data_IF_093113252216
#
_entry.id   IF_093113252216
#
_cell.length_a   1.000
_cell.length_b   1.000
_cell.length_c   1.000
_cell.angle_alpha   90.00
_cell.angle_beta   90.00
_cell.angle_gamma   90.00
#
_symmetry.space_group_name_H-M   'P 1'
#
loop_
_entity.id
_entity.type
_entity.pdbx_description
1 polymer ?
#
# COMPACT_ATOMS: atom_id res chain seq x y z
N UNK A 1 -18.59 -8.57 -92.71
CA UNK A 1 -17.30 -9.03 -92.42
C UNK A 1 -17.12 -9.18 -91.53
N UNK A 2 -16.71 -10.01 -91.11
CA UNK A 2 -15.94 -10.60 -89.30
C UNK A 2 -14.21 -10.91 -89.18
N UNK A 3 -14.01 -10.26 -88.14
CA UNK A 3 -12.58 -10.31 -87.84
C UNK A 3 -12.37 -9.59 -86.41
N UNK A 4 -12.42 -10.48 -85.38
CA UNK A 4 -11.55 -11.52 -84.30
C UNK A 4 -10.53 -10.31 -84.38
N UNK A 5 -9.72 -9.94 -83.48
CA UNK A 5 -9.07 -10.79 -82.22
C UNK A 5 -8.67 -9.55 -81.22
N UNK A 6 -8.41 -8.97 -79.56
CA UNK A 6 -8.04 -9.62 -79.07
C UNK A 6 -8.38 -9.04 -77.46
N UNK A 7 -8.57 -9.79 -76.29
CA UNK A 7 -8.52 -9.43 -75.05
C UNK A 7 -6.65 -9.20 -74.65
N UNK A 8 -6.33 -8.21 -73.54
CA UNK A 8 -5.81 -8.11 -72.85
C UNK A 8 -6.08 -8.12 -71.52
N UNK A 9 -6.27 -8.73 -70.19
CA UNK A 9 -6.22 -8.74 -68.76
C UNK A 9 -5.57 -7.87 -68.42
N UNK A 10 -5.38 -6.95 -68.01
CA UNK A 10 -4.71 -6.16 -66.76
C UNK A 10 -4.88 -6.23 -65.31
N UNK A 11 -4.17 -7.14 -65.15
CA UNK A 11 -4.16 -7.42 -63.26
C UNK A 11 -3.77 -7.08 -62.45
N UNK A 12 -4.35 -5.64 -62.15
CA UNK A 12 -3.95 -4.69 -60.96
C UNK A 12 -4.04 -5.28 -59.48
N UNK A 13 -2.64 -5.70 -58.99
CA UNK A 13 -2.36 -6.26 -57.53
C UNK A 13 -2.36 -5.07 -56.65
N UNK A 14 -3.36 -4.69 -56.48
CA UNK A 14 -3.25 -3.76 -54.94
C UNK A 14 -2.44 -4.51 -53.97
N UNK A 15 -1.05 -3.65 -53.93
CA UNK A 15 -0.11 -3.54 -52.90
C UNK A 15 -0.57 -3.07 -51.62
N UNK A 16 -1.58 -3.61 -50.25
CA UNK A 16 -2.00 -3.01 -49.45
C UNK A 16 -0.51 -2.49 -48.79
N UNK A 17 -0.32 -1.58 -48.72
CA UNK A 17 1.03 -0.66 -47.96
C UNK A 17 0.21 -0.29 -46.33
N UNK A 18 1.03 -1.35 -45.67
CA UNK A 18 0.45 -1.02 -43.65
C UNK A 18 0.92 0.36 -43.29
N UNK A 19 0.32 1.15 -43.41
CA UNK A 19 1.01 2.41 -42.60
C UNK A 19 0.98 2.24 -41.19
N UNK A 20 2.04 1.48 -40.75
CA UNK A 20 2.40 1.81 -38.89
C UNK A 20 2.83 3.37 -38.50
N UNK A 21 1.76 3.59 -38.10
CA UNK A 21 1.87 5.03 -37.09
C UNK A 21 2.21 4.60 -36.16
N UNK A 22 3.58 5.44 -35.83
CA UNK A 22 4.47 5.23 -34.82
C UNK A 22 3.77 6.22 -34.19
N UNK A 23 2.83 5.93 -33.04
CA UNK A 23 2.69 7.43 -32.37
C UNK A 23 3.91 7.50 -31.15
N UNK A 24 4.37 8.19 -30.56
CA UNK A 24 5.46 8.31 -29.69
C UNK A 24 4.40 8.76 -28.40
N UNK A 25 4.61 7.62 -27.49
CA UNK A 25 4.17 7.79 -26.05
C UNK A 25 5.31 8.99 -25.40
N UNK A 26 4.18 10.67 -25.61
CA UNK A 26 4.53 11.16 -24.81
C UNK A 26 3.99 11.07 -23.09
N UNK A 27 4.84 10.45 -22.39
CA UNK A 27 4.69 10.69 -20.84
C UNK A 27 4.61 11.59 -20.46
N UNK A 28 3.34 11.77 -19.91
CA UNK A 28 2.70 13.31 -19.52
C UNK A 28 2.60 13.49 -17.65
N UNK A 29 3.60 13.71 -17.37
CA UNK A 29 3.56 13.61 -15.48
C UNK A 29 2.36 14.14 -15.55
N UNK A 30 1.31 12.90 -14.39
CA UNK A 30 0.41 13.56 -14.20
C UNK A 30 0.60 14.12 -12.55
N UNK A 31 -0.67 15.30 -12.81
CA UNK A 31 -0.34 16.10 -11.34
C UNK A 31 -0.76 15.40 -10.08
N UNK A 32 0.29 15.62 -9.67
CA UNK A 32 0.06 15.03 -7.74
C UNK A 32 -1.27 15.65 -7.16
N UNK A 33 -2.44 14.72 -7.05
CA UNK A 33 -3.75 15.18 -6.35
C UNK A 33 -3.86 15.11 -4.91
N UNK A 34 -4.80 15.65 -3.62
CA UNK A 34 -4.70 15.43 -2.57
C UNK A 34 -5.61 15.31 -2.33
N UNK A 35 -6.15 14.32 -1.17
CA UNK A 35 -7.42 13.60 -0.79
C UNK A 35 -7.92 14.69 0.16
N UNK A 36 -8.91 15.30 -0.05
CA UNK A 36 -9.46 16.78 0.63
C UNK A 36 -10.36 16.14 1.04
N UNK A 37 -11.66 15.28 0.89
CA UNK A 37 -12.62 14.80 1.59
C UNK A 37 -13.40 13.60 1.07
N UNK A 38 -13.78 12.97 2.13
CA UNK A 38 -14.34 11.44 1.99
C UNK A 38 -15.63 11.39 3.21
N UNK A 39 -16.59 11.07 2.67
CA UNK A 39 -18.23 10.94 3.40
C UNK A 39 -18.40 9.17 3.21
N UNK A 40 -18.98 8.38 4.12
CA UNK A 40 -19.39 7.17 3.86
C UNK A 40 -20.95 7.94 4.78
N UNK A 41 -21.87 7.04 3.47
CA UNK A 41 -22.94 6.94 4.14
C UNK A 41 -23.97 5.32 4.30
N UNK A 42 -23.86 5.09 5.31
CA UNK A 42 -24.43 3.70 6.23
C UNK A 42 -25.54 3.31 5.33
N UNK A 43 -26.59 4.08 5.34
CA UNK A 43 -27.59 3.92 4.88
C UNK A 43 -27.73 3.10 3.17
N UNK A 44 -27.01 3.55 2.64
CA UNK A 44 -27.04 3.30 1.34
C UNK A 44 -25.53 2.52 1.00
N UNK A 45 -24.74 2.30 1.96
CA UNK A 45 -23.40 2.10 1.91
C UNK A 45 -22.90 2.74 0.76
N UNK A 46 -22.47 3.70 0.23
CA UNK A 46 -21.51 4.36 -0.36
C UNK A 46 -20.50 5.36 0.01
N UNK A 47 -19.21 5.34 0.06
CA UNK A 47 -18.02 6.01 0.36
C UNK A 47 -17.85 7.03 -0.90
N UNK A 48 -17.99 8.18 -0.57
CA UNK A 48 -17.61 9.60 -1.47
C UNK A 48 -16.28 10.24 -1.27
N UNK A 49 -15.47 10.60 -2.39
CA UNK A 49 -14.12 10.97 -2.43
C UNK A 49 -14.10 12.42 -3.04
N UNK A 50 -12.81 12.88 -2.51
CA UNK A 50 -13.37 14.37 -3.28
C UNK A 50 -11.47 14.67 -3.08
N UNK A 51 -11.21 14.80 -4.26
CA UNK A 51 -9.90 15.02 -4.72
C UNK A 51 -9.33 16.62 -5.40
N UNK A 52 -8.31 17.03 -5.21
CA UNK A 52 -7.69 18.46 -5.84
C UNK A 52 -7.06 18.40 -6.85
N UNK A 53 -7.02 17.35 -7.28
CA UNK A 53 -7.02 17.00 -8.90
C UNK A 53 -7.16 15.61 -9.07
N UNK A 54 -7.21 15.62 -10.70
CA UNK A 54 -7.74 14.22 -11.64
C UNK A 54 -7.22 13.10 -11.04
N UNK A 55 -7.21 11.99 -10.54
CA UNK A 55 -6.92 10.94 -10.55
C UNK A 55 -7.79 9.43 -10.46
N UNK A 56 -7.23 8.56 -10.40
CA UNK A 56 -8.02 7.19 -10.94
C UNK A 56 -7.89 6.02 -10.26
N UNK A 57 -9.04 5.97 -9.34
CA UNK A 57 -8.71 4.89 -8.04
C UNK A 57 -8.70 3.44 -8.69
N UNK A 58 -8.60 2.56 -7.53
CA UNK A 58 -8.13 1.04 -8.17
C UNK A 58 -8.62 0.84 -6.66
N UNK A 59 -9.28 -0.50 -7.09
CA UNK A 59 -9.70 -1.16 -5.49
C UNK A 59 -9.16 -3.04 -5.44
N UNK A 60 -9.33 -3.58 -4.94
CA UNK A 60 -9.52 -4.58 -4.65
C UNK A 60 -9.52 -5.07 -3.60
N UNK A 61 -10.16 -6.28 -3.01
CA UNK A 61 -10.56 -7.13 -1.87
C UNK A 61 -9.60 -8.11 -1.06
N UNK A 62 -9.66 -8.15 0.35
CA UNK A 62 -8.67 -8.86 0.93
C UNK A 62 -9.57 -9.85 1.86
N UNK A 63 -9.65 -11.10 2.04
CA UNK A 63 -10.37 -11.88 2.65
C UNK A 63 -10.80 -12.41 4.43
N UNK A 64 -9.12 -12.12 4.93
CA UNK A 64 -8.99 -12.47 5.68
C UNK A 64 -7.94 -11.48 6.82
N UNK A 65 -8.91 -10.40 7.80
CA UNK A 65 -10.77 -10.54 8.00
C UNK A 65 -10.23 -9.99 6.28
N UNK A 66 -11.96 -9.71 6.55
CA UNK A 66 -12.56 -9.42 4.94
C UNK A 66 -12.43 -7.63 5.10
N UNK A 67 -12.02 -7.50 4.24
CA UNK A 67 -12.08 -5.88 3.48
C UNK A 67 -12.09 -5.48 1.79
N UNK A 68 -12.83 -4.26 1.86
CA UNK A 68 -12.64 -3.17 0.72
C UNK A 68 -10.87 -2.56 0.92
N UNK A 69 -9.88 -2.45 -0.49
CA UNK A 69 -9.36 -1.48 -0.24
C UNK A 69 -9.23 -0.88 -1.43
N UNK A 70 -9.42 0.51 -1.09
CA UNK A 70 -9.32 1.42 -2.60
C UNK A 70 -8.11 2.51 -2.17
N UNK A 71 -7.15 2.16 -3.20
CA UNK A 71 -5.82 3.03 -3.20
C UNK A 71 -6.28 4.15 -4.27
N UNK A 72 -5.86 5.05 -4.12
CA UNK A 72 -5.53 6.40 -4.90
C UNK A 72 -4.16 6.94 -5.60
N UNK A 73 -3.56 6.60 -6.64
CA UNK A 73 -2.47 6.26 -7.01
C UNK A 73 -2.47 8.14 -7.49
N UNK A 74 -1.20 8.11 -7.13
CA UNK A 74 -0.66 9.91 -7.56
C UNK A 74 -1.07 10.86 -6.53
N UNK A 75 -1.91 10.45 -5.28
CA UNK A 75 -2.67 10.78 -4.23
C UNK A 75 -1.60 10.96 -3.06
N UNK A 76 -1.34 12.50 -2.66
CA UNK A 76 -1.27 12.45 -1.01
C UNK A 76 -2.63 12.84 0.09
N UNK A 77 -2.47 12.56 0.80
CA UNK A 77 -3.65 12.21 1.95
C UNK A 77 -3.42 13.64 2.31
N UNK A 78 -4.54 14.67 2.42
CA UNK A 78 -4.49 15.84 2.79
C UNK A 78 -4.78 15.80 4.13
N UNK A 79 -5.79 17.49 4.78
CA UNK A 79 -6.32 17.47 6.70
C UNK A 79 -7.56 16.84 6.38
N UNK A 80 -7.70 15.26 6.16
CA UNK A 80 -9.09 14.97 6.69
C UNK A 80 -9.02 13.80 8.02
N UNK A 81 -9.91 13.45 8.59
CA UNK A 81 -10.25 12.37 9.44
C UNK A 81 -9.90 11.01 8.47
N UNK A 82 -8.52 10.49 9.43
CA UNK A 82 -8.06 9.64 8.92
C UNK A 82 -8.44 8.19 9.43
N UNK A 83 -9.63 7.93 10.12
CA UNK A 83 -10.27 7.18 11.01
C UNK A 83 -11.73 7.37 11.39
N UNK A 84 -12.78 6.31 10.98
CA UNK A 84 -14.12 6.31 11.69
C UNK A 84 -14.53 4.82 11.71
N UNK A 85 -15.12 4.48 13.18
CA UNK A 85 -15.56 3.36 12.92
C UNK A 85 -17.56 3.46 12.92
N UNK A 86 -18.19 2.59 12.88
CA UNK A 86 -19.62 2.05 12.47
C UNK A 86 -19.95 0.96 12.80
N UNK A 87 -21.34 0.95 13.09
CA UNK A 87 -21.84 -0.24 13.44
C UNK A 87 -22.76 -1.19 12.55
N UNK A 88 -22.50 -0.92 11.34
CA UNK A 88 -22.98 -1.82 10.00
C UNK A 88 -21.97 -2.52 9.64
N UNK A 89 -22.18 -3.08 8.26
CA UNK A 89 -21.59 -4.02 7.62
C UNK A 89 -19.90 -3.95 7.05
N UNK A 90 -20.12 -2.41 7.53
CA UNK A 90 -18.07 -2.08 7.23
C UNK A 90 -18.27 -1.26 8.73
N UNK A 91 -17.40 -1.54 9.42
CA UNK A 91 -17.64 -1.47 10.73
C UNK A 91 -16.10 -0.19 10.94
N UNK A 92 -15.46 -0.26 10.23
CA UNK A 92 -14.36 1.02 10.36
C UNK A 92 -14.12 1.44 8.69
N UNK A 93 -13.46 2.53 8.85
CA UNK A 93 -13.17 3.08 7.55
C UNK A 93 -11.65 3.44 7.90
N UNK A 94 -10.58 3.41 7.37
CA UNK A 94 -9.06 3.84 7.55
C UNK A 94 -8.46 4.01 6.47
N UNK A 95 -7.60 5.63 6.72
CA UNK A 95 -7.21 6.13 5.57
C UNK A 95 -5.83 6.23 6.48
N UNK A 96 -4.93 6.16 4.97
CA UNK A 96 -3.22 6.67 5.50
C UNK A 96 -2.64 6.60 4.29
N UNK A 97 -1.51 7.27 4.30
CA UNK A 97 -0.30 7.28 2.84
C UNK A 97 0.26 5.87 3.33
N UNK A 98 0.15 5.24 1.89
CA UNK A 98 0.50 4.18 1.95
C UNK A 98 2.10 4.10 1.51
N UNK A 99 2.21 5.04 0.63
CA UNK A 99 4.08 5.93 0.28
C UNK A 99 4.06 6.50 -0.59
N UNK A 100 5.24 7.51 -0.72
CA UNK A 100 4.86 8.79 -1.36
C UNK A 100 3.89 9.07 -2.53
N UNK A 101 3.55 8.07 -3.42
CA UNK A 101 2.43 8.50 -4.53
C UNK A 101 1.10 7.99 -4.16
N UNK A 102 1.19 6.73 -3.34
CA UNK A 102 -0.69 6.24 -3.09
C UNK A 102 -1.01 6.46 -1.59
N UNK A 103 -2.09 7.02 -1.68
CA UNK A 103 -2.96 7.35 -0.55
C UNK A 103 -4.05 5.73 -0.41
N UNK A 104 -4.33 5.13 0.34
CA UNK A 104 -4.62 4.04 0.50
C UNK A 104 -6.22 4.40 1.45
N UNK A 105 -7.17 3.61 0.97
CA UNK A 105 -8.25 3.80 1.93
C UNK A 105 -8.69 2.66 2.05
N UNK A 106 -9.27 2.10 3.26
CA UNK A 106 -9.40 0.48 3.36
C UNK A 106 -10.88 0.48 4.70
N UNK A 107 -11.87 0.17 3.97
CA UNK A 107 -13.00 -0.61 4.59
C UNK A 107 -13.06 -1.75 5.06
N UNK A 108 -13.17 -2.07 6.50
CA UNK A 108 -12.82 -3.26 7.49
C UNK A 108 -14.53 -3.35 7.42
N UNK A 109 -15.22 -4.51 7.03
CA UNK A 109 -16.23 -5.41 6.80
C UNK A 109 -16.61 -6.38 7.84
N UNK A 110 -17.67 -5.82 8.85
CA UNK A 110 -18.24 -7.36 9.96
C UNK A 110 -17.85 -8.51 9.31
N UNK A 111 -17.61 -9.24 10.08
CA UNK A 111 -17.68 -11.16 10.06
C UNK A 111 -19.15 -10.90 9.40
N UNK A 112 -19.21 -11.88 8.61
CA UNK A 112 -20.00 -12.76 8.12
C UNK A 112 -20.71 -11.56 6.99
N UNK A 113 -20.32 -10.98 6.80
CA UNK A 113 -20.60 -9.54 5.28
C UNK A 113 -20.28 -10.12 4.11
N UNK A 114 -21.09 -10.36 3.25
CA UNK A 114 -21.07 -10.88 2.00
C UNK A 114 -20.92 -10.08 0.93
N UNK A 115 -19.93 -9.94 0.20
CA UNK A 115 -19.39 -8.73 -0.99
C UNK A 115 -19.82 -9.53 -2.32
N UNK A 116 -21.31 -9.26 -2.99
CA UNK A 116 -21.34 -9.41 -4.61
C UNK A 116 -20.14 -8.61 -5.24
N UNK A 117 -19.06 -9.66 -5.61
CA UNK A 117 -18.01 -9.31 -5.96
C UNK A 117 -17.76 -8.41 -7.21
N UNK A 118 -18.96 -9.13 -8.62
CA UNK A 118 -18.70 -8.56 -9.45
C UNK A 118 -19.80 -7.68 -9.64
N UNK A 119 -21.01 -6.91 -8.47
CA UNK A 119 -21.41 -5.42 -8.09
C UNK A 119 -20.41 -4.65 -7.71
N UNK A 120 -19.42 -4.49 -7.32
CA UNK A 120 -18.88 -3.56 -6.96
C UNK A 120 -18.28 -2.37 -8.17
N UNK A 121 -18.97 -1.07 -7.76
CA UNK A 121 -18.99 -0.19 -8.43
C UNK A 121 -18.09 0.92 -8.44
N UNK A 122 -17.05 1.54 -8.86
CA UNK A 122 -16.41 2.60 -8.66
C UNK A 122 -16.40 3.63 -9.51
N UNK A 123 -17.08 4.98 -9.59
CA UNK A 123 -17.66 5.41 -10.55
C UNK A 123 -17.02 6.98 -10.51
N UNK A 124 -17.00 7.94 -11.40
CA UNK A 124 -16.45 9.04 -10.89
C UNK A 124 -18.03 9.93 -11.38
N UNK A 125 -18.58 11.46 -10.70
CA UNK A 125 -19.22 12.01 -10.41
C UNK A 125 -19.02 12.91 -12.01
N UNK A 126 -18.01 13.01 -12.99
CA UNK A 126 -17.87 13.32 -13.77
C UNK A 126 -16.87 13.09 -14.73
N UNK A 127 -16.91 12.70 -16.04
CA UNK A 127 -16.51 12.23 -16.62
C UNK A 127 -15.73 13.33 -17.20
N UNK A 128 -15.44 14.57 -17.63
CA UNK A 128 -14.02 15.37 -17.80
C UNK A 128 -13.65 15.51 -17.31
N UNK A 129 -13.84 15.61 -15.37
CA UNK A 129 -12.63 15.86 -14.50
C UNK A 129 -12.91 15.18 -13.38
N UNK A 130 -12.94 13.90 -13.21
CA UNK A 130 -12.96 12.99 -12.22
C UNK A 130 -12.50 13.10 -11.05
N UNK A 131 -12.61 14.29 -10.30
CA UNK A 131 -11.78 14.70 -8.81
C UNK A 131 -13.21 14.52 -7.94
N UNK A 132 -14.09 13.70 -8.40
CA UNK A 132 -14.69 13.05 -7.40
C UNK A 132 -15.32 11.71 -7.43
N UNK A 133 -15.26 10.59 -6.83
CA UNK A 133 -15.66 9.37 -6.71
C UNK A 133 -16.60 8.66 -5.99
N UNK A 134 -17.52 7.51 -6.27
CA UNK A 134 -18.14 7.29 -5.32
C UNK A 134 -17.92 5.10 -5.64
N UNK A 135 -17.74 4.67 -4.59
CA UNK A 135 -17.72 3.23 -4.61
C UNK A 135 -18.82 3.13 -3.56
N UNK A 136 -19.94 2.00 -4.64
CA UNK A 136 -20.34 1.16 -4.15
C UNK A 136 -20.26 -0.36 -4.11
N UNK A 137 -19.99 -0.39 -2.76
CA UNK A 137 -19.62 -1.72 -2.93
C UNK A 137 -20.57 -3.21 -2.38
N UNK A 138 -21.69 -2.99 -3.26
CA UNK A 138 -22.98 -4.08 -2.91
C UNK A 138 -22.97 -5.30 -1.75
N UNK A 139 -23.31 -4.75 -0.75
CA UNK A 139 -22.78 -6.09 -0.12
C UNK A 139 -24.34 -5.99 0.91
N UNK A 140 -24.15 -7.22 1.19
CA UNK A 140 -25.64 -8.13 1.94
C UNK A 140 -24.85 -8.37 3.49
N UNK A 141 -25.53 -7.96 5.13
CA UNK A 141 -24.78 -7.80 6.37
C UNK A 141 -26.53 -8.53 6.91
N UNK A 142 -26.27 -9.07 7.61
CA UNK A 142 -26.85 -9.83 8.96
C UNK A 142 -26.27 -9.86 10.24
N UNK A 143 -27.12 -8.59 10.38
CA UNK A 143 -26.60 -9.03 12.18
C UNK A 143 -26.52 -10.13 12.92
N UNK A 144 -27.68 -11.29 12.48
CA UNK A 144 -27.53 -12.79 13.01
C UNK A 144 -25.67 -13.44 13.21
N UNK A 145 -25.91 -12.76 11.40
CA UNK A 145 -24.38 -14.02 11.27
C UNK A 145 -22.91 -13.04 12.04
N UNK A 146 -22.90 -12.35 12.54
CA UNK A 146 -22.05 -11.82 13.38
C UNK A 146 -21.68 -13.08 14.48
N UNK A 147 -23.32 -13.17 14.96
CA UNK A 147 -22.91 -13.64 16.22
C UNK A 147 -21.96 -15.12 16.83
N UNK A 148 -22.31 -15.58 15.01
CA UNK A 148 -21.46 -17.22 14.92
C UNK A 148 -20.28 -16.76 14.48
N UNK A 149 -19.33 -16.10 14.51
CA UNK A 149 -17.91 -15.94 14.46
C UNK A 149 -17.16 -15.47 15.84
N UNK A 150 -17.26 -15.70 16.67
CA UNK A 150 -16.57 -15.59 18.03
C UNK A 150 -15.31 -16.16 17.66
N UNK A 151 -13.95 -15.40 17.42
CA UNK A 151 -12.92 -15.70 17.04
C UNK A 151 -12.73 -16.87 18.93
N UNK A 152 -12.60 -18.03 18.86
CA UNK A 152 -12.33 -18.91 19.79
C UNK A 152 -10.68 -18.23 19.97
N UNK A 153 -10.76 -17.33 21.11
CA UNK A 153 -9.67 -17.73 21.91
C UNK A 153 -9.61 -18.71 22.72
N UNK A 154 -9.20 -19.87 22.12
CA UNK A 154 -9.27 -20.64 23.04
C UNK A 154 -7.84 -20.13 23.86
N UNK A 155 -8.13 -20.46 25.13
CA UNK A 155 -7.39 -20.13 26.42
C UNK A 155 -6.89 -21.65 26.41
N UNK A 156 -5.54 -21.60 27.02
CA UNK A 156 -5.30 -23.25 26.55
C UNK A 156 -5.62 -23.67 28.02
N UNK A 157 -6.35 -25.57 28.10
CA UNK A 157 -6.58 -25.43 29.31
C UNK A 157 -5.51 -25.71 30.58
N UNK A 158 -5.62 -24.66 31.26
CA UNK A 158 -4.97 -25.14 32.92
C UNK A 158 -5.36 -26.20 33.22
N UNK A 159 -3.90 -27.19 32.70
CA UNK A 159 -3.89 -28.67 33.55
C UNK A 159 -3.38 -28.01 34.60
N UNK A 160 -3.66 -28.34 35.84
CA UNK A 160 -3.67 -28.11 37.46
C UNK A 160 -2.25 -29.24 37.37
N UNK A 161 -1.06 -28.62 37.87
CA UNK A 161 0.02 -29.49 38.05
C UNK A 161 0.31 -29.02 39.50
N UNK A 162 0.13 -29.94 40.19
CA UNK A 162 0.34 -30.39 41.99
C UNK A 162 2.20 -30.72 41.26
N UNK A 163 2.87 -29.85 42.14
CA UNK A 163 4.34 -29.80 42.52
C UNK A 163 5.05 -30.91 41.98
N UNK A 164 6.01 -31.11 40.99
CA UNK A 164 7.39 -31.10 41.09
C UNK A 164 8.42 -30.23 40.59
N UNK A 165 9.96 -30.17 40.67
CA UNK A 165 10.29 -29.13 40.81
C UNK A 165 11.23 -28.99 39.76
N UNK A 166 11.43 -28.82 38.26
CA UNK A 166 12.40 -28.66 37.15
C UNK A 166 11.55 -27.88 36.37
N UNK A 167 11.35 -26.57 35.87
CA UNK A 167 11.31 -25.66 34.73
C UNK A 167 11.72 -24.06 35.47
N UNK A 168 12.43 -23.32 34.53
CA UNK A 168 12.72 -22.06 35.23
C UNK A 168 11.72 -20.79 35.17
N UNK A 169 10.95 -20.74 36.23
CA UNK A 169 10.41 -19.17 36.72
C UNK A 169 11.49 -18.06 35.67
N UNK A 170 10.87 -17.42 34.55
CA UNK A 170 10.84 -16.06 34.46
C UNK A 170 9.91 -15.39 34.97
N UNK A 171 10.08 -14.64 36.38
CA UNK A 171 9.45 -13.25 37.01
C UNK A 171 9.61 -12.49 36.08
N UNK A 172 8.47 -11.09 35.61
CA UNK A 172 9.54 -10.12 35.47
C UNK A 172 9.11 -8.93 36.61
N UNK A 173 9.88 -8.61 37.30
CA UNK A 173 10.04 -7.79 38.60
C UNK A 173 8.73 -6.50 38.60
N UNK A 174 8.59 -5.66 39.19
CA UNK A 174 7.50 -4.26 39.74
C UNK A 174 8.58 -3.68 39.12
N UNK A 175 8.45 -2.47 38.14
CA UNK A 175 8.68 -1.44 38.15
C UNK A 175 8.83 -0.16 39.14
N UNK A 176 9.98 -0.52 40.03
CA UNK A 176 10.37 0.45 40.75
C UNK A 176 11.49 2.05 40.40
N UNK A 177 10.23 2.96 40.90
CA UNK A 177 10.71 4.35 39.92
C UNK A 177 11.72 4.88 40.93
N UNK A 178 12.59 4.55 41.70
CA UNK A 178 13.37 5.09 42.67
C UNK A 178 15.28 4.47 42.20
N UNK A 179 15.86 4.63 41.24
CA UNK A 179 17.14 5.14 41.27
C UNK A 179 18.39 4.88 39.97
N UNK A 180 19.54 6.02 40.11
CA UNK A 180 19.79 5.95 38.39
C UNK A 180 20.60 5.04 37.86
N UNK A 181 20.88 5.29 36.27
CA UNK A 181 21.79 4.06 35.42
C UNK A 181 22.87 4.33 36.24
N UNK A 182 23.31 3.04 36.00
CA UNK A 182 24.43 2.52 36.17
C UNK A 182 25.18 2.11 34.40
N UNK A 183 26.15 2.87 34.29
CA UNK A 183 27.31 2.70 33.28
C UNK A 183 27.72 1.15 32.75
N UNK A 184 27.62 1.54 31.43
CA UNK A 184 27.93 -0.45 30.62
C UNK A 184 29.34 -0.71 30.64
N UNK A 185 29.89 -1.90 31.07
CA UNK A 185 31.09 -2.26 30.85
C UNK A 185 30.82 -4.45 31.14
N UNK A 186 31.30 -4.82 29.74
CA UNK A 186 31.12 -5.60 29.48
C UNK A 186 31.75 -6.07 28.49
N UNK A 187 32.70 -7.43 27.82
CA UNK A 187 33.38 -7.25 27.07
C UNK A 187 32.40 -7.94 25.70
N UNK A 188 32.18 -7.13 24.50
CA UNK A 188 31.76 -8.07 23.32
C UNK A 188 33.10 -9.14 22.32
N UNK A 189 32.76 -9.95 22.01
CA UNK A 189 33.90 -10.45 21.18
C UNK A 189 33.33 -10.21 19.73
N UNK A 190 34.98 -10.07 19.23
CA UNK A 190 35.51 -9.59 17.94
C UNK A 190 34.02 -10.10 17.24
N UNK A 191 33.36 -9.12 16.05
CA UNK A 191 33.29 -10.51 14.84
C UNK A 191 34.17 -10.26 14.25
N UNK A 192 34.28 -11.41 13.44
CA UNK A 192 34.98 -11.73 12.37
C UNK A 192 34.19 -11.70 10.98
N UNK A 193 34.69 -9.95 10.80
CA UNK A 193 34.37 -9.83 9.52
C UNK A 193 34.93 -10.68 7.80
N UNK A 194 34.85 -10.93 7.04
CA UNK A 194 36.02 -11.56 6.07
C UNK A 194 36.57 -10.57 5.34
N UNK A 195 37.94 -10.78 5.49
CA UNK A 195 38.71 -9.41 5.13
C UNK A 195 38.49 -9.53 3.58
N UNK A 196 38.80 -8.31 2.77
CA UNK A 196 38.99 -8.18 1.58
C UNK A 196 40.46 -8.55 1.05
N UNK A 197 40.70 -9.27 0.00
CA UNK A 197 42.27 -9.46 -0.80
C UNK A 197 42.42 -7.83 -1.22
N UNK A 198 43.43 -8.11 -0.37
CA UNK A 198 44.26 -6.56 -1.61
C UNK A 198 45.18 -7.01 -2.32
N UNK A 199 44.42 -6.62 -3.68
CA UNK A 199 44.97 -7.02 -4.77
C UNK A 199 45.71 -5.61 -5.26
N UNK A 200 47.27 -5.24 -5.06
CA UNK A 200 48.45 -4.54 -4.92
C UNK A 200 48.34 -4.55 -6.81
N UNK A 201 48.25 -3.51 -7.28
CA UNK A 201 48.56 -3.25 -8.53
C UNK A 201 47.85 -1.87 -8.78
N UNK A 202 48.45 -0.48 -9.39
CA UNK A 202 48.59 0.42 -9.48
C UNK A 202 47.77 1.77 -9.11
N UNK A 203 47.84 2.52 -9.15
CA UNK A 203 47.92 4.22 -9.79
C UNK A 203 46.43 5.20 -8.78
N UNK A 204 46.94 6.06 -8.15
CA UNK A 204 46.26 7.22 -7.18
C UNK A 204 44.93 7.85 -7.02
N UNK A 205 44.26 7.80 -6.87
CA UNK A 205 42.87 8.86 -6.71
C UNK A 205 42.37 8.03 -5.11
N UNK A 206 42.43 9.44 -3.90
CA UNK A 206 42.53 9.35 -3.04
C UNK A 206 40.57 9.82 -2.98
N UNK A 207 40.26 8.89 -1.89
CA UNK A 207 38.87 9.16 -1.16
C UNK A 207 39.18 9.80 -0.21
N UNK A 208 38.95 11.21 -0.19
CA UNK A 208 38.86 12.02 1.32
C UNK A 208 38.32 11.01 2.21
N UNK A 209 38.85 11.04 3.74
CA UNK A 209 38.29 10.23 4.71
C UNK A 209 37.06 11.43 5.40
N UNK A 210 35.97 10.40 5.80
CA UNK A 210 35.00 10.97 5.88
C UNK A 210 35.06 10.75 7.81
N UNK A 211 35.36 12.27 8.41
CA UNK A 211 35.59 11.80 10.00
C UNK A 211 34.19 11.50 10.66
N UNK A 212 34.62 10.37 11.46
CA UNK A 212 33.51 9.54 12.14
C UNK A 212 33.28 10.55 13.46
N UNK A 213 31.84 11.33 13.36
CA UNK A 213 31.35 12.18 14.17
C UNK A 213 30.47 11.87 15.31
N UNK A 214 31.38 11.54 16.31
CA UNK A 214 30.68 11.07 17.68
C UNK A 214 29.61 12.00 18.21
N UNK A 215 28.58 11.51 19.10
CA UNK A 215 27.23 12.54 19.23
C UNK A 215 27.48 13.39 20.45
N UNK A 216 27.69 15.03 20.31
CA UNK A 216 27.97 16.09 21.22
C UNK A 216 29.54 16.76 20.75
N UNK A 217 29.71 16.14 19.28
CA UNK A 217 30.62 17.21 18.87
C UNK A 217 30.06 18.44 18.05
N UNK A 218 30.32 19.36 17.80
CA UNK A 218 30.26 20.07 16.87
C UNK A 218 30.34 19.67 15.49
N UNK A 219 29.47 19.98 14.54
CA UNK A 219 29.75 19.75 13.24
C UNK A 219 31.02 20.36 12.78
N UNK A 220 32.05 19.92 12.26
CA UNK A 220 33.16 20.59 11.50
C UNK A 220 32.49 21.76 10.59
N UNK A 221 33.44 22.75 10.66
CA UNK A 221 33.06 23.65 9.29
C UNK A 221 33.13 23.72 8.44
N UNK A 222 32.71 23.49 6.83
CA UNK A 222 33.34 22.97 6.29
C UNK A 222 33.94 24.78 5.04
N UNK A 223 34.92 24.86 5.45
CA UNK A 223 35.76 26.02 4.13
C UNK A 223 35.82 25.63 2.87
N UNK A 224 34.46 26.21 1.99
CA UNK A 224 34.54 26.48 1.02
C UNK A 224 35.81 26.69 0.16
#
# INVERSE_FOLDING_TARGET
>A
MKTRTNQILLSIRVSLFGLIAFTPSISIAQPIAQLNNWEFHPKSQQLKISLSATATPQYFQLMQPPRIVLDLPNTKLGKVLTQKEYSGAIQRIRISQLNANITRIVLDLAPGTQLQTNQIQLQPLSRQKPTRWVLNPHITFSPANSLLTTPSTSLPPSTNLTTNSQQPLITVPPLNSQNPSPIINSPLPPAMLPTPEENKNSSPNNPKEIPIIEFGQPLPSQKF
#
